data_IF_972489810608
#
_entry.id   IF_972489810608
#
_cell.length_a   1.000
_cell.length_b   1.000
_cell.length_c   1.000
_cell.angle_alpha   90.00
_cell.angle_beta   90.00
_cell.angle_gamma   90.00
#
_symmetry.space_group_name_H-M   'P 1'
#
loop_
_entity.id
_entity.type
_entity.pdbx_description
1 polymer ?
#
# COMPACT_ATOMS: atom_id res chain seq x y z
N UNK A 1 14.93 19.66 1.63
CA UNK A 1 13.63 19.54 1.38
C UNK A 1 12.81 18.28 0.95
N UNK A 2 11.68 18.05 1.77
CA UNK A 2 10.69 16.88 1.48
C UNK A 2 10.91 16.20 -0.04
N UNK A 3 10.96 15.54 0.01
CA UNK A 3 11.10 14.75 -1.42
C UNK A 3 9.64 14.56 -1.63
N UNK A 4 8.84 15.24 -0.92
CA UNK A 4 7.13 15.29 -1.56
C UNK A 4 6.96 16.39 -2.35
N UNK A 5 6.81 16.14 -3.53
CA UNK A 5 6.53 16.95 -4.40
C UNK A 5 5.98 16.53 -5.83
N UNK A 6 4.66 17.39 -6.63
CA UNK A 6 3.99 16.86 -7.43
C UNK A 6 4.97 16.35 -8.92
N UNK A 7 5.90 17.33 -8.80
CA UNK A 7 6.78 17.01 -10.44
C UNK A 7 7.18 15.87 -10.19
N UNK A 8 8.19 15.66 -9.49
CA UNK A 8 8.76 14.07 -9.14
C UNK A 8 7.79 13.02 -9.18
N UNK A 9 6.58 12.89 -8.79
CA UNK A 9 5.48 12.02 -8.22
C UNK A 9 4.82 12.03 -9.82
N UNK A 10 4.54 13.25 -10.14
CA UNK A 10 3.72 12.65 -11.98
C UNK A 10 4.91 12.19 -12.70
N UNK A 11 6.58 12.42 -12.94
CA UNK A 11 7.09 11.50 -13.61
C UNK A 11 7.23 10.02 -13.08
N UNK A 12 7.26 9.70 -12.06
CA UNK A 12 7.66 8.70 -11.56
C UNK A 12 5.94 7.40 -11.88
N UNK A 13 4.71 8.15 -11.72
CA UNK A 13 3.41 7.99 -12.44
C UNK A 13 3.61 7.41 -13.20
N UNK A 14 4.14 8.95 -14.61
CA UNK A 14 4.03 8.32 -16.55
C UNK A 14 4.71 7.21 -16.18
N UNK A 15 6.17 7.12 -16.11
CA UNK A 15 7.24 6.26 -15.97
C UNK A 15 6.02 4.47 -15.51
N UNK A 16 5.96 4.35 -14.16
CA UNK A 16 4.97 3.63 -13.98
C UNK A 16 4.16 2.97 -15.18
N UNK A 17 3.03 3.90 -15.25
CA UNK A 17 1.89 4.09 -16.57
C UNK A 17 2.62 3.42 -17.40
N UNK A 18 3.66 3.54 -18.03
CA UNK A 18 4.73 2.99 -19.46
C UNK A 18 5.31 1.56 -18.78
N UNK A 19 5.57 1.43 -17.71
CA UNK A 19 6.33 0.36 -17.77
C UNK A 19 5.60 -1.00 -17.72
N UNK A 20 4.02 -0.58 -16.63
CA UNK A 20 2.88 -1.91 -17.05
C UNK A 20 2.71 -2.16 -18.23
N UNK A 21 2.23 -1.29 -18.87
CA UNK A 21 1.83 -1.37 -20.48
C UNK A 21 3.06 -2.23 -21.10
N UNK A 22 4.36 -1.84 -21.14
CA UNK A 22 5.53 -2.54 -21.78
C UNK A 22 5.49 -3.63 -21.35
N UNK A 23 5.53 -4.39 -20.35
CA UNK A 23 5.87 -5.40 -19.54
C UNK A 23 4.57 -6.30 -19.43
N UNK A 24 3.30 -5.57 -19.91
CA UNK A 24 1.86 -6.54 -19.90
C UNK A 24 1.85 -6.72 -18.23
N UNK A 25 2.04 -5.76 -17.31
CA UNK A 25 1.53 -6.65 -16.02
C UNK A 25 -0.22 -5.89 -16.53
N UNK A 26 -0.76 -6.99 -15.60
CA UNK A 26 -2.10 -6.90 -15.56
C UNK A 26 -2.74 -6.00 -14.43
N UNK A 27 -2.27 -4.85 -14.87
CA UNK A 27 -2.61 -3.19 -13.58
C UNK A 27 -3.73 -2.70 -14.77
N UNK A 28 -4.95 -2.52 -14.57
CA UNK A 28 -5.76 -1.38 -15.27
C UNK A 28 -5.30 -0.29 -15.70
N UNK A 29 -4.89 0.88 -16.35
CA UNK A 29 -4.50 1.90 -16.47
C UNK A 29 -4.95 2.95 -16.43
N UNK A 30 -6.46 2.87 -16.65
CA UNK A 30 -7.62 3.95 -16.65
C UNK A 30 -7.29 4.54 -15.63
N UNK A 31 -7.43 4.29 -14.40
CA UNK A 31 -7.68 4.91 -12.83
C UNK A 31 -5.98 5.57 -12.46
N UNK A 32 -5.06 5.05 -13.10
CA UNK A 32 -3.92 5.51 -12.68
C UNK A 32 -3.83 6.82 -13.89
N UNK A 33 -4.05 6.64 -14.89
CA UNK A 33 -4.15 7.72 -16.09
C UNK A 33 -5.25 8.82 -15.81
N UNK A 34 -6.13 8.59 -14.63
CA UNK A 34 -7.14 10.14 -14.79
C UNK A 34 -6.30 10.36 -13.22
N UNK A 35 -5.73 9.56 -12.68
CA UNK A 35 -4.93 10.26 -11.56
C UNK A 35 -3.71 10.77 -12.04
N UNK A 36 -3.12 10.56 -13.11
CA UNK A 36 -1.76 11.43 -13.19
C UNK A 36 -2.28 12.54 -13.97
N UNK A 37 -3.39 12.37 -14.41
CA UNK A 37 -4.31 13.56 -14.93
C UNK A 37 -4.44 14.41 -13.78
N UNK A 38 -5.09 14.20 -12.97
CA UNK A 38 -5.06 14.88 -11.46
C UNK A 38 -3.82 15.40 -11.09
N UNK A 39 -2.87 15.08 -10.87
CA UNK A 39 -1.89 15.42 -10.46
C UNK A 39 -0.85 16.41 -11.54
N UNK A 40 -1.20 16.34 -12.77
CA UNK A 40 -0.52 17.28 -13.68
C UNK A 40 -1.08 18.87 -13.43
N UNK A 41 -2.70 18.31 -13.04
CA UNK A 41 -2.96 19.71 -12.62
C UNK A 41 -2.62 20.71 -11.33
N UNK A 42 -1.89 19.61 -10.64
CA UNK A 42 -1.56 19.99 -9.16
C UNK A 42 0.12 20.59 -9.05
N UNK A 43 0.66 20.72 -10.33
CA UNK A 43 2.10 21.11 -10.55
C UNK A 43 2.65 22.15 -10.07
N UNK A 44 1.96 23.05 -10.34
CA UNK A 44 2.05 24.56 -9.56
C UNK A 44 1.26 24.61 -8.70
N UNK A 45 0.54 23.71 -7.46
CA UNK A 45 0.37 23.93 -6.52
C UNK A 45 0.94 23.99 -5.16
N UNK A 46 0.90 24.98 -4.52
CA UNK A 46 2.22 25.11 -3.28
C UNK A 46 1.42 24.20 -2.15
N UNK A 47 0.42 24.16 -1.90
CA UNK A 47 -0.26 23.61 -0.79
C UNK A 47 0.19 22.19 -0.28
N UNK A 48 -0.69 21.60 0.68
CA UNK A 48 -0.34 20.10 1.34
C UNK A 48 -0.13 19.15 0.14
N UNK A 49 1.10 18.39 0.03
CA UNK A 49 0.74 17.06 -1.10
C UNK A 49 -0.32 16.70 -0.56
N UNK A 50 -0.76 15.64 -1.44
CA UNK A 50 -1.49 14.79 -1.42
C UNK A 50 -1.96 14.24 -2.68
N UNK A 51 -2.62 12.40 -2.60
CA UNK A 51 -2.04 11.76 -3.63
C UNK A 51 -3.73 11.03 -3.00
N UNK A 52 -4.38 10.66 -3.69
CA UNK A 52 -5.71 10.07 -3.95
C UNK A 52 -6.28 9.11 -5.08
N UNK A 53 -5.41 7.66 -4.78
CA UNK A 53 -5.63 6.82 -5.93
C UNK A 53 -6.79 5.54 -5.61
N UNK A 54 -7.68 6.01 -5.98
CA UNK A 54 -8.96 4.94 -5.90
C UNK A 54 -9.06 4.00 -7.28
N UNK A 55 -9.42 2.78 -6.60
CA UNK A 55 -10.04 1.36 -7.93
C UNK A 55 -8.88 1.50 -8.66
N UNK A 56 -7.26 1.33 -8.31
CA UNK A 56 -7.15 0.78 -9.10
C UNK A 56 -7.02 -0.70 -9.30
N UNK A 57 -7.14 -1.19 -10.51
CA UNK A 57 -7.86 -2.58 -10.54
C UNK A 57 -6.66 -3.56 -11.13
N UNK A 58 -6.51 -4.68 -10.73
CA UNK A 58 -5.58 -5.87 -10.95
C UNK A 58 -6.18 -6.86 -11.63
N UNK A 59 -5.95 -7.40 -12.45
CA UNK A 59 -6.44 -8.65 -12.77
C UNK A 59 -5.94 -9.67 -12.90
N UNK A 60 -6.32 -11.00 -11.95
CA UNK A 60 -5.41 -12.29 -11.89
C UNK A 60 -6.76 -13.23 -12.38
N UNK A 61 -6.16 -13.59 -13.78
CA UNK A 61 -6.37 -14.92 -14.05
C UNK A 61 -5.78 -16.24 -13.68
N UNK A 62 -5.59 -16.05 -12.80
CA UNK A 62 -4.34 -17.59 -12.16
C UNK A 62 -4.51 -17.85 -10.84
N UNK A 63 -4.61 -18.85 -10.36
CA UNK A 63 -4.96 -18.98 -8.74
C UNK A 63 -3.61 -18.62 -8.05
N UNK A 64 -3.67 -17.81 -6.85
CA UNK A 64 -3.08 -17.05 -5.76
C UNK A 64 -2.64 -17.96 -5.02
N UNK A 65 -1.26 -18.45 -4.59
CA UNK A 65 -1.02 -19.24 -3.63
C UNK A 65 -1.55 -19.26 -2.27
N UNK A 66 -1.86 -20.51 -1.80
CA UNK A 66 -2.77 -20.73 -0.52
C UNK A 66 -4.04 -20.20 -0.28
N UNK A 67 -5.02 -20.12 -1.79
CA UNK A 67 -5.87 -19.57 -1.86
C UNK A 67 -6.87 -20.62 -1.60
N UNK A 68 -7.57 -20.22 -0.47
CA UNK A 68 -8.99 -21.67 -0.44
C UNK A 68 -10.70 -21.20 -0.29
N UNK A 69 -11.14 -21.36 -1.69
CA UNK A 69 -11.02 -22.91 -1.78
C UNK A 69 -10.31 -23.12 -2.65
N UNK A 70 -9.67 -24.06 -3.51
CA UNK A 70 -8.63 -23.97 -4.49
C UNK A 70 -8.99 -23.97 -5.68
N UNK A 71 -10.73 -24.19 -5.81
CA UNK A 71 -11.17 -24.16 -7.15
C UNK A 71 -11.27 -22.63 -7.86
N UNK A 72 -10.92 -21.45 -6.86
CA UNK A 72 -10.67 -20.37 -7.30
C UNK A 72 -9.72 -19.85 -7.91
N UNK A 73 -9.42 -19.82 -9.74
CA UNK A 73 -9.11 -18.88 -10.23
C UNK A 73 -8.53 -17.77 -10.68
N UNK A 74 -10.08 -16.97 -10.70
CA UNK A 74 -9.75 -15.49 -10.89
C UNK A 74 -10.02 -14.46 -10.31
N UNK A 75 -9.40 -13.60 -9.76
CA UNK A 75 -9.53 -12.54 -9.05
C UNK A 75 -9.09 -11.37 -9.31
N UNK A 76 -9.92 -10.31 -8.64
CA UNK A 76 -9.97 -8.98 -9.02
C UNK A 76 -9.27 -8.12 -7.81
N UNK A 77 -8.09 -7.84 -7.65
CA UNK A 77 -7.88 -6.76 -6.58
C UNK A 77 -7.89 -5.57 -7.13
N UNK A 78 -8.73 -4.79 -6.28
CA UNK A 78 -9.01 -3.31 -5.97
C UNK A 78 -7.84 -2.65 -5.01
N UNK A 79 -7.04 -1.56 -5.54
CA UNK A 79 -6.50 -0.76 -4.42
C UNK A 79 -6.49 0.57 -4.27
N UNK A 80 -6.93 1.13 -3.20
CA UNK A 80 -7.17 2.41 -2.60
C UNK A 80 -6.04 2.67 -1.69
N UNK A 81 -5.46 4.33 -2.17
CA UNK A 81 -4.48 4.71 -1.24
C UNK A 81 -5.17 6.17 -1.23
N UNK A 82 -4.54 6.72 -0.10
CA UNK A 82 -4.70 7.83 0.52
C UNK A 82 -3.65 8.31 1.36
N UNK A 83 -2.75 9.87 0.71
CA UNK A 83 -2.11 10.14 1.60
C UNK A 83 -1.98 11.68 1.69
N UNK A 84 -2.17 12.34 3.09
CA UNK A 84 -1.70 13.64 2.74
C UNK A 84 -0.52 14.07 3.73
N UNK A 85 0.48 15.12 2.89
CA UNK A 85 1.50 15.05 3.63
C UNK A 85 1.70 16.55 4.03
N UNK A 86 2.06 16.56 5.62
CA UNK A 86 1.78 18.05 6.07
C UNK A 86 3.70 18.31 6.27
N UNK A 87 4.03 18.81 5.11
CA UNK A 87 5.49 19.20 4.76
C UNK A 87 5.92 20.87 5.87
N UNK A 88 4.57 21.21 6.48
CA UNK A 88 5.46 22.21 7.61
C UNK A 88 6.25 21.38 9.05
N UNK A 89 5.88 20.17 9.06
CA UNK A 89 6.38 19.45 10.22
C UNK A 89 7.92 19.31 9.95
N UNK A 90 9.06 18.94 10.60
CA UNK A 90 9.96 19.04 10.84
C UNK A 90 10.75 17.28 10.49
N UNK A 91 10.85 16.80 9.14
CA UNK A 91 10.71 15.25 8.77
C UNK A 91 12.15 14.59 10.11
N UNK A 92 12.20 15.48 10.64
CA UNK A 92 13.96 14.33 11.31
C UNK A 92 13.11 14.17 12.55
N UNK A 93 11.85 14.55 13.02
CA UNK A 93 11.45 14.61 14.19
C UNK A 93 9.99 14.25 14.38
N UNK A 94 9.24 14.17 13.14
CA UNK A 94 7.87 14.23 12.96
C UNK A 94 7.74 12.61 11.72
N UNK A 95 6.47 12.37 11.95
CA UNK A 95 6.13 11.60 10.91
C UNK A 95 5.17 13.25 10.09
N UNK A 96 5.87 12.67 8.90
CA UNK A 96 5.24 14.05 7.69
C UNK A 96 3.43 13.46 7.55
N UNK A 97 3.29 12.47 7.47
CA UNK A 97 2.14 11.93 7.07
C UNK A 97 1.07 12.45 7.67
N UNK A 98 -0.08 13.26 7.38
CA UNK A 98 -1.32 13.50 8.30
C UNK A 98 -2.24 12.46 8.32
N UNK A 99 -2.67 12.25 7.27
CA UNK A 99 -3.94 11.70 6.79
C UNK A 99 -3.35 10.21 5.62
N UNK A 100 -3.79 9.17 6.00
CA UNK A 100 -3.29 7.37 5.61
C UNK A 100 -4.69 6.84 5.41
N UNK A 101 -4.66 6.34 3.89
CA UNK A 101 -5.64 5.23 3.77
C UNK A 101 -4.39 4.48 2.89
N UNK A 102 -4.71 2.92 2.81
CA UNK A 102 -4.48 1.83 2.00
C UNK A 102 -4.89 0.73 2.07
N UNK A 103 -5.66 0.77 1.37
CA UNK A 103 -6.82 -0.51 0.88
C UNK A 103 -6.49 -1.58 -0.11
N UNK A 104 -6.44 -3.11 0.55
CA UNK A 104 -5.93 -4.03 -0.86
C UNK A 104 -7.37 -4.99 -0.54
N UNK A 105 -8.28 -4.88 -1.59
CA UNK A 105 -9.72 -5.51 -1.42
C UNK A 105 -9.56 -6.85 -2.79
N UNK A 106 -9.22 -7.83 -2.39
CA UNK A 106 -9.27 -9.24 -3.35
C UNK A 106 -10.98 -9.88 -3.51
N UNK A 107 -11.03 -9.94 -4.51
CA UNK A 107 -12.29 -10.40 -5.07
C UNK A 107 -12.05 -11.74 -5.73
N UNK A 108 -12.44 -13.06 -5.41
CA UNK A 108 -12.02 -14.22 -5.84
C UNK A 108 -13.38 -14.84 -6.66
N UNK A 109 -13.51 -15.52 -7.47
CA UNK A 109 -14.88 -15.96 -8.49
C UNK A 109 -14.22 -17.47 -8.55
N UNK A 110 -15.51 -18.39 -8.14
CA UNK A 110 -15.24 -20.17 -8.60
C UNK A 110 -16.36 -20.20 -10.12
N UNK A 111 -15.70 -20.74 -10.43
CA UNK A 111 -16.87 -21.75 -11.69
C UNK A 111 -18.14 -21.24 -11.72
N UNK A 112 -18.85 -20.63 -11.14
CA UNK A 112 -20.49 -21.24 -10.59
C UNK A 112 -20.59 -19.37 -10.69
N UNK A 113 -19.80 -18.54 -10.75
CA UNK A 113 -19.28 -17.27 -10.67
C UNK A 113 -19.77 -16.74 -9.10
N UNK A 114 -19.62 -17.88 -8.36
CA UNK A 114 -19.85 -17.33 -7.01
C UNK A 114 -18.54 -16.87 -6.25
N UNK A 115 -19.05 -15.62 -5.69
CA UNK A 115 -18.16 -14.55 -5.12
C UNK A 115 -17.35 -14.68 -3.85
N UNK A 116 -16.12 -14.47 -3.64
CA UNK A 116 -15.43 -14.87 -2.21
C UNK A 116 -14.35 -13.28 -2.16
N UNK A 117 -14.63 -13.02 -0.74
CA UNK A 117 -13.91 -11.43 -0.53
C UNK A 117 -12.83 -11.68 0.62
N UNK A 118 -11.46 -10.83 0.13
CA UNK A 118 -10.87 -10.66 1.49
C UNK A 118 -10.28 -9.48 1.49
N UNK A 119 -9.97 -8.13 2.79
CA UNK A 119 -9.37 -7.35 2.58
C UNK A 119 -8.03 -7.16 3.59
N UNK A 120 -7.15 -6.28 2.95
CA UNK A 120 -5.71 -6.49 3.87
C UNK A 120 -5.97 -4.37 3.76
N UNK A 121 -6.16 -4.25 5.23
CA UNK A 121 -5.95 -2.78 5.76
C UNK A 121 -4.47 -2.24 5.86
N UNK A 122 -3.54 -1.27 5.53
CA UNK A 122 -2.69 -0.48 6.46
C UNK A 122 -3.10 0.43 7.06
N UNK A 123 -2.90 0.75 8.42
CA UNK A 123 -3.47 2.01 9.22
C UNK A 123 -2.41 2.30 9.24
N UNK A 124 -2.94 4.04 9.72
CA UNK A 124 -1.94 5.37 10.63
C UNK A 124 -2.73 5.05 12.02
N UNK A 125 -2.41 4.77 13.26
CA UNK A 125 -2.67 4.93 14.33
C UNK A 125 -2.97 6.41 14.86
N UNK A 126 -4.44 6.93 15.16
CA UNK A 126 -4.84 8.06 15.51
C UNK A 126 -5.18 8.08 17.10
N UNK A 127 -4.40 8.85 17.65
CA UNK A 127 -4.11 9.05 19.38
C UNK A 127 -5.18 9.64 20.12
N UNK A 128 -6.38 9.69 19.77
CA UNK A 128 -7.34 10.98 19.99
C UNK A 128 -8.19 9.81 21.06
N UNK A 129 -7.81 8.59 21.80
CA UNK A 129 -8.29 8.32 22.33
C UNK A 129 -7.05 6.69 22.94
N UNK A 130 -7.27 6.17 24.00
CA UNK A 130 -6.56 5.24 24.81
C UNK A 130 -7.20 3.83 24.04
N UNK A 131 -6.27 3.31 23.52
CA UNK A 131 -6.46 2.09 22.62
C UNK A 131 -6.76 0.79 23.29
N UNK A 132 -7.95 0.25 23.17
CA UNK A 132 -8.42 -1.26 23.91
C UNK A 132 -7.63 -2.35 24.03
N UNK A 133 -6.53 -2.14 23.08
CA UNK A 133 -5.71 -2.95 22.49
C UNK A 133 -4.09 -2.54 22.03
N UNK A 134 -3.35 -3.68 22.47
CA UNK A 134 -1.57 -2.90 21.48
C UNK A 134 -1.96 -2.65 19.68
N UNK A 135 -1.81 -1.13 19.96
CA UNK A 135 -2.18 -0.49 18.35
C UNK A 135 -0.65 -0.11 17.99
N UNK A 136 0.29 -0.60 16.77
CA UNK A 136 1.26 0.06 16.15
C UNK A 136 0.85 1.03 15.56
N UNK A 137 2.21 2.20 15.63
CA UNK A 137 1.75 3.40 14.82
C UNK A 137 1.48 3.35 13.36
N UNK A 138 1.70 2.17 12.74
CA UNK A 138 1.42 1.69 11.50
C UNK A 138 1.55 0.63 11.38
N UNK A 139 0.47 -0.06 11.04
CA UNK A 139 -0.23 -2.13 10.96
C UNK A 139 -0.56 -2.25 10.01
N UNK A 140 -0.98 -3.86 9.30
CA UNK A 140 -1.52 -4.03 8.89
C UNK A 140 -2.21 -4.77 9.39
N UNK A 141 -3.55 -5.19 9.23
CA UNK A 141 -4.78 -6.14 9.38
C UNK A 141 -5.53 -6.30 8.27
N UNK A 142 -5.60 -7.68 8.48
CA UNK A 142 -6.67 -8.88 7.56
C UNK A 142 -7.92 -8.78 7.82
N UNK A 143 -9.14 -8.79 7.45
CA UNK A 143 -9.75 -8.20 7.54
C UNK A 143 -10.52 -6.88 7.79
N UNK A 144 -11.89 -6.65 7.37
CA UNK A 144 -11.90 -5.23 7.56
C UNK A 144 -13.19 -4.68 7.21
N UNK A 145 -13.60 -3.34 6.97
CA UNK A 145 -14.82 -2.95 7.30
C UNK A 145 -16.10 -3.82 5.90
N UNK A 146 -15.39 -4.12 5.14
CA UNK A 146 -15.89 -4.54 4.10
C UNK A 146 -16.37 -5.94 4.19
N UNK A 147 -15.86 -6.38 5.29
CA UNK A 147 -16.18 -7.87 5.64
C UNK A 147 -17.36 -8.20 6.63
N UNK A 148 -17.77 -6.92 7.47
CA UNK A 148 -18.54 -6.88 8.10
C UNK A 148 -19.78 -7.06 7.57
N UNK A 149 -20.93 -7.78 8.43
CA UNK A 149 -21.73 -8.26 8.35
C UNK A 149 -22.25 -9.42 7.01
N UNK A 150 -21.35 -10.01 6.32
CA UNK A 150 -20.90 -11.24 5.35
C UNK A 150 -21.16 -12.38 6.06
N UNK A 151 -22.19 -13.08 5.73
CA UNK A 151 -22.38 -14.68 5.68
C UNK A 151 -21.69 -15.56 5.38
N UNK A 152 -20.29 -16.00 6.58
CA UNK A 152 -19.08 -16.91 6.41
C UNK A 152 -19.27 -18.02 6.27
N UNK A 153 -20.47 -18.70 6.29
CA UNK A 153 -20.59 -20.08 6.44
C UNK A 153 -19.58 -21.07 7.08
N UNK A 154 -19.67 -20.73 8.49
CA UNK A 154 -19.27 -21.35 9.08
C UNK A 154 -17.34 -21.06 9.07
N UNK A 155 -17.25 -20.08 8.47
CA UNK A 155 -15.59 -19.55 8.98
C UNK A 155 -15.51 -18.54 10.04
N UNK A 156 -14.98 -18.63 11.06
CA UNK A 156 -14.66 -17.77 12.20
C UNK A 156 -13.58 -16.72 11.87
N UNK A 157 -14.47 -15.62 11.32
CA UNK A 157 -13.30 -14.44 10.77
C UNK A 157 -12.36 -14.12 12.23
N UNK A 158 -11.54 -13.90 13.02
CA UNK A 158 -11.16 -13.24 13.94
C UNK A 158 -10.12 -12.10 12.82
N UNK A 159 -10.52 -10.81 13.50
CA UNK A 159 -9.85 -10.22 13.11
C UNK A 159 -7.78 -10.08 13.48
N UNK A 160 -7.04 -10.44 12.38
CA UNK A 160 -5.86 -11.05 12.53
C UNK A 160 -5.12 -9.56 13.65
N UNK A 161 -4.02 -10.21 14.54
CA UNK A 161 -3.25 -9.20 15.48
C UNK A 161 -2.34 -8.10 13.90
N UNK A 162 -3.01 -6.80 14.59
CA UNK A 162 -2.05 -5.94 14.10
C UNK A 162 -0.75 -6.12 14.17
N UNK A 163 -0.03 -6.27 12.80
CA UNK A 163 1.50 -6.89 12.62
C UNK A 163 2.26 -5.11 12.72
N UNK A 164 3.33 -4.85 13.18
CA UNK A 164 4.12 -3.52 12.65
C UNK A 164 4.83 -3.72 11.23
N UNK A 165 4.27 -2.67 10.59
CA UNK A 165 4.90 -2.34 9.37
C UNK A 165 5.29 -1.17 8.56
N UNK A 166 6.15 -0.92 7.99
CA UNK A 166 6.46 0.30 7.64
C UNK A 166 5.51 0.94 6.52
N UNK A 167 4.77 2.42 6.79
CA UNK A 167 4.00 2.95 5.74
C UNK A 167 4.35 2.93 4.46
N UNK A 168 3.84 2.54 3.80
CA UNK A 168 3.75 2.80 1.68
C UNK A 168 3.41 3.73 1.03
N UNK A 169 3.65 4.62 0.27
CA UNK A 169 3.15 5.01 -0.45
C UNK A 169 2.39 4.71 -1.89
N UNK A 170 1.74 4.74 -2.66
CA UNK A 170 1.10 4.44 -4.26
C UNK A 170 2.46 3.27 -4.55
N UNK A 171 3.20 4.11 -5.08
CA UNK A 171 4.54 2.77 -5.55
C UNK A 171 4.75 1.80 -5.03
N UNK A 172 5.21 1.90 -3.57
CA UNK A 172 5.02 0.12 -2.92
C UNK A 172 4.63 -0.23 -2.81
N UNK A 173 2.69 0.26 -2.58
CA UNK A 173 1.58 -0.55 -2.76
C UNK A 173 1.65 -1.14 -3.71
N UNK A 174 2.19 -0.74 -5.25
CA UNK A 174 1.49 -1.46 -6.13
C UNK A 174 2.80 -2.55 -6.56
N UNK A 175 4.01 -2.02 -5.49
CA UNK A 175 5.21 -3.31 -5.92
C UNK A 175 4.96 -4.07 -4.54
N UNK A 176 4.48 -4.48 -4.25
CA UNK A 176 3.65 -5.38 -2.73
C UNK A 176 2.63 -5.63 -3.42
N UNK A 177 1.51 -5.27 -4.06
CA UNK A 177 0.55 -6.13 -4.65
C UNK A 177 1.12 -6.95 -6.06
N UNK A 178 1.85 -6.65 -7.06
CA UNK A 178 2.68 -7.38 -8.26
C UNK A 178 3.84 -8.48 -6.97
N UNK A 179 4.52 -8.02 -5.88
CA UNK A 179 5.41 -9.58 -5.46
C UNK A 179 4.38 -10.13 -5.06
N UNK A 180 3.59 -9.90 -4.36
CA UNK A 180 2.61 -11.56 -3.42
C UNK A 180 1.76 -11.81 -4.56
N UNK A 181 0.38 -11.19 -5.14
CA UNK A 181 -0.20 -11.59 -5.69
C UNK A 181 0.00 -12.03 -7.43
N UNK A 182 0.84 -11.48 -7.81
CA UNK A 182 1.23 -11.69 -9.59
C UNK A 182 2.65 -13.04 -9.65
N UNK A 183 2.15 -14.30 -9.42
CA UNK A 183 3.09 -14.98 -10.15
C UNK A 183 4.18 -14.80 -11.22
N UNK A 184 5.25 -15.02 -10.82
CA UNK A 184 6.12 -14.67 -12.24
C UNK A 184 6.05 -15.57 -12.98
N UNK A 185 5.65 -16.79 -12.58
CA UNK A 185 5.01 -18.27 -13.77
C UNK A 185 4.45 -17.76 -14.99
N UNK A 186 3.27 -17.46 -13.88
CA UNK A 186 2.32 -17.49 -14.78
C UNK A 186 2.18 -15.59 -15.76
N UNK A 187 3.06 -14.69 -14.87
CA UNK A 187 3.80 -13.26 -15.63
C UNK A 187 4.78 -13.28 -15.72
N UNK A 188 5.63 -14.04 -16.67
CA UNK A 188 6.79 -14.21 -16.48
C UNK A 188 7.69 -12.40 -17.18
N UNK A 189 6.72 -11.70 -18.14
CA UNK A 189 7.17 -10.43 -18.19
C UNK A 189 7.62 -9.75 -16.61
N UNK A 190 7.10 -9.79 -15.54
CA UNK A 190 6.89 -9.71 -13.92
C UNK A 190 8.60 -9.23 -13.68
N UNK A 191 9.83 -10.52 -13.95
CA UNK A 191 10.82 -10.57 -13.72
C UNK A 191 11.66 -8.83 -14.41
N UNK A 192 11.15 -8.93 -15.44
CA UNK A 192 11.70 -7.91 -16.66
C UNK A 192 11.31 -6.47 -15.71
N UNK A 193 10.24 -6.03 -15.63
CA UNK A 193 9.83 -4.87 -14.56
C UNK A 193 10.73 -5.05 -13.71
N UNK A 194 10.66 -5.88 -12.61
CA UNK A 194 11.39 -6.11 -11.52
C UNK A 194 13.36 -5.85 -11.72
N UNK A 195 13.57 -6.24 -12.74
CA UNK A 195 15.04 -6.10 -13.31
C UNK A 195 14.82 -4.16 -13.98
N UNK A 196 13.91 -3.89 -14.20
CA UNK A 196 14.33 -2.31 -15.22
C UNK A 196 14.23 -1.22 -14.06
N UNK A 197 15.74 -0.63 -14.60
CA UNK A 197 16.37 0.53 -13.69
C UNK A 197 15.08 1.92 -13.67
N UNK A 198 14.45 2.03 -14.04
CA UNK A 198 13.86 3.23 -14.05
C UNK A 198 12.38 2.24 -13.06
N UNK A 199 11.78 1.48 -13.24
CA UNK A 199 11.17 1.07 -11.94
C UNK A 199 11.93 0.73 -10.69
N UNK A 200 13.02 0.26 -10.82
CA UNK A 200 13.76 0.31 -9.42
C UNK A 200 14.37 1.44 -9.03
N UNK A 201 14.55 2.27 -9.59
CA UNK A 201 14.98 4.02 -9.08
C UNK A 201 13.70 4.38 -8.15
N UNK A 202 12.67 4.44 -9.21
CA UNK A 202 11.26 4.38 -8.46
C UNK A 202 10.53 3.86 -7.18
N UNK A 203 11.15 2.51 -7.03
CA UNK A 203 11.20 1.79 -5.88
C UNK A 203 11.89 2.46 -4.52
N UNK A 204 12.81 2.47 -4.68
CA UNK A 204 14.11 3.13 -3.69
C UNK A 204 14.24 4.22 -3.40
N UNK A 205 13.71 5.31 -4.52
CA UNK A 205 13.04 6.51 -3.92
C UNK A 205 11.77 6.73 -2.79
N UNK A 206 10.51 5.94 -3.38
CA UNK A 206 9.60 5.61 -1.97
C UNK A 206 10.35 5.21 -0.69
N UNK A 207 10.96 4.07 -1.16
CA UNK A 207 12.10 3.20 0.21
C UNK A 207 12.71 4.28 1.20
N UNK A 208 13.32 5.16 0.26
CA UNK A 208 14.04 6.18 1.01
C UNK A 208 12.91 7.37 2.04
N UNK A 209 12.08 7.58 1.10
CA UNK A 209 11.21 8.57 1.86
C UNK A 209 10.29 8.02 3.05
N UNK A 210 9.65 6.76 2.59
CA UNK A 210 8.94 5.79 3.48
C UNK A 210 9.79 5.11 4.76
N UNK A 211 10.36 4.11 4.60
CA UNK A 211 11.13 2.99 5.34
C UNK A 211 12.28 3.75 5.45
N UNK A 212 13.00 4.51 5.59
CA UNK A 212 14.39 4.88 5.93
C UNK A 212 14.51 5.27 7.34
N UNK A 213 13.47 6.27 7.35
CA UNK A 213 12.84 7.13 8.89
C UNK A 213 12.15 6.36 10.00
N UNK A 214 11.65 5.14 9.46
CA UNK A 214 10.35 4.46 10.11
C UNK A 214 11.69 3.45 10.77
N UNK A 215 12.65 2.73 9.78
CA UNK A 215 14.07 1.89 10.35
C UNK A 215 14.44 2.67 11.40
N UNK A 216 15.01 3.61 10.87
CA UNK A 216 15.75 4.46 11.95
C UNK A 216 15.00 4.37 13.96
N UNK A 217 13.79 3.88 13.77
CA UNK A 217 13.14 3.71 15.16
C UNK A 217 13.93 2.40 15.93
N UNK A 218 14.47 1.89 14.88
CA UNK A 218 15.11 0.85 15.62
C UNK A 218 16.78 1.01 16.48
N UNK A 219 17.24 2.41 16.02
CA UNK A 219 18.30 2.78 16.61
C UNK A 219 18.06 3.29 17.98
N UNK A 220 19.36 3.00 19.13
CA UNK A 220 19.90 3.29 20.20
C UNK A 220 19.19 4.80 20.59
N UNK A 221 20.03 5.49 19.59
CA UNK A 221 19.88 7.11 19.61
C UNK A 221 19.01 8.08 18.75
N UNK A 222 17.66 7.05 18.25
CA UNK A 222 16.73 7.58 17.69
C UNK A 222 16.08 8.89 18.80
N UNK A 223 15.78 9.83 17.87
CA UNK A 223 15.21 11.16 18.87
C UNK A 223 14.09 11.56 17.97
N UNK A 224 13.74 10.74 17.26
CA UNK A 224 12.13 10.56 16.46
C UNK A 224 11.16 10.61 17.38
N UNK A 225 10.49 11.45 17.17
CA UNK A 225 9.02 11.59 18.08
C UNK A 225 7.72 10.47 18.18
N UNK A 226 7.43 10.35 16.45
CA UNK A 226 6.62 9.58 16.14
C UNK A 226 6.94 8.69 15.97
N UNK A 227 8.07 7.81 14.88
CA UNK A 227 8.95 6.88 14.51
C UNK A 227 9.75 6.12 15.84
N UNK A 228 9.72 6.41 16.86
CA UNK A 228 10.86 5.72 18.14
C UNK A 228 10.28 3.97 18.22
N UNK A 229 10.78 3.21 18.60
CA UNK A 229 10.80 1.75 18.92
C UNK A 229 9.54 1.69 19.90
N UNK A 230 9.05 2.10 20.84
CA UNK A 230 7.79 2.00 21.67
C UNK A 230 6.70 1.96 20.69
N UNK A 231 6.56 3.32 19.74
CA UNK A 231 5.65 3.46 18.77
C UNK A 231 5.49 2.50 17.95
N UNK A 232 6.47 2.18 17.25
CA UNK A 232 6.33 1.40 16.47
C UNK A 232 6.47 -0.42 16.65
N UNK A 233 6.62 -0.60 17.61
CA UNK A 233 7.13 -2.19 18.27
C UNK A 233 6.28 -2.74 20.03
N UNK A 234 4.93 -1.32 19.86
CA UNK A 234 4.88 -1.51 21.17
C UNK A 234 4.65 -2.62 22.06
N UNK A 235 4.91 -3.98 21.46
CA UNK A 235 4.47 -5.09 22.18
C UNK A 235 5.91 -5.52 23.04
N UNK A 236 7.07 -5.16 22.60
CA UNK A 236 8.42 -5.42 22.99
C UNK A 236 8.20 -4.45 24.50
N UNK A 237 9.08 -5.27 25.34
CA UNK A 237 8.95 -4.94 26.96
C UNK A 237 10.39 -4.69 27.64
N UNK A 238 10.85 -3.58 27.69
CA UNK A 238 12.31 -3.13 28.19
C UNK A 238 12.47 -3.08 29.64
#
# INVERSE_FOLDING_TARGET
MSGWNYDSFYRNLSTIIKKFSAYNIPVELTNLRKLESAIYSQLSYNGKFNINAKEIIININHCISGTTPVAIKDFIIYFDHYILIDSSRDYYKNDLIEKYAFDIHIVGYDEDAKEYNYAWHLDKNITSADPKYTHPYYHFQGGGQKLEGMDTGEILLIDFPRIPHPPMDLFLGLHFIINNFISSKDVPKKLNLLNDHDYQSIIIDSQKLMWDIYFKSFEVDCKHDDFNFRNVFPLYIH
#
